data_IF_478898433523
#
_entry.id   IF_478898433523
#
_cell.length_a   1.000
_cell.length_b   1.000
_cell.length_c   1.000
_cell.angle_alpha   90.00
_cell.angle_beta   90.00
_cell.angle_gamma   90.00
#
_symmetry.space_group_name_H-M   'P 1'
#
loop_
_entity.id
_entity.type
_entity.pdbx_description
1 polymer ?
#
# COMPACT_ATOMS: atom_id res chain seq x y z
N UNK A 1 -12.60 -19.22 -11.80
CA UNK A 1 -12.59 -18.32 -12.32
C UNK A 1 -11.39 -18.15 -12.02
N UNK A 2 -10.82 -17.89 -11.97
CA UNK A 2 -9.88 -17.16 -11.41
C UNK A 2 -9.55 -16.84 -11.30
N UNK A 3 -9.68 -16.11 -11.39
CA UNK A 3 -9.06 -15.42 -10.80
C UNK A 3 -8.45 -14.72 -10.98
N UNK A 4 -8.09 -13.72 -10.87
CA UNK A 4 -7.92 -12.69 -11.34
C UNK A 4 -7.07 -12.87 -9.48
N UNK A 5 -6.04 -13.07 -9.27
CA UNK A 5 -5.05 -12.91 -8.47
C UNK A 5 -4.75 -11.71 -8.49
N UNK A 6 -3.92 -11.29 -8.97
CA UNK A 6 -3.40 -10.30 -8.26
C UNK A 6 -3.70 -8.70 -9.30
N UNK A 7 -5.44 -8.51 -9.01
CA UNK A 7 -6.15 -8.05 -9.05
C UNK A 7 -6.81 -6.82 -7.82
N UNK A 8 -6.18 -5.04 -8.49
CA UNK A 8 -6.48 -4.47 -7.13
C UNK A 8 -7.44 -3.67 -7.45
N UNK A 9 -8.75 -3.17 -6.72
CA UNK A 9 -9.72 -1.99 -6.94
C UNK A 9 -9.92 -1.64 -5.66
N UNK A 10 -10.56 -0.42 -5.69
CA UNK A 10 -10.90 0.31 -4.43
C UNK A 10 -11.56 -0.42 -3.62
N UNK A 11 -12.84 -0.85 -4.28
CA UNK A 11 -13.70 -1.31 -3.64
C UNK A 11 -13.18 -2.51 -2.59
N UNK A 12 -12.54 -3.40 -3.40
CA UNK A 12 -12.03 -4.47 -2.66
C UNK A 12 -10.90 -4.23 -1.29
N UNK A 13 -10.19 -3.32 -1.89
CA UNK A 13 -8.62 -2.87 -0.80
C UNK A 13 -10.00 -2.26 0.38
N UNK A 14 -10.37 -1.50 0.01
CA UNK A 14 -11.93 -0.41 1.33
C UNK A 14 -12.47 -1.80 1.74
N UNK A 15 -12.90 -3.23 1.51
CA UNK A 15 -14.05 -4.03 1.80
C UNK A 15 -13.00 -4.56 2.91
N UNK A 16 -11.40 -4.84 2.79
CA UNK A 16 -10.93 -5.36 3.52
C UNK A 16 -9.99 -4.82 4.51
N UNK A 17 -9.72 -3.28 4.46
CA UNK A 17 -9.39 -2.88 5.58
C UNK A 17 -10.51 -2.53 6.35
N UNK A 18 -12.10 -2.38 5.87
CA UNK A 18 -12.42 -2.36 6.95
C UNK A 18 -12.89 -3.54 8.01
N UNK A 19 -12.55 -4.61 7.62
CA UNK A 19 -12.53 -5.68 8.08
C UNK A 19 -11.23 -6.03 9.25
N UNK A 20 -10.04 -5.69 8.69
CA UNK A 20 -9.02 -5.63 9.34
C UNK A 20 -9.11 -4.87 10.58
N UNK A 21 -9.92 -3.47 10.10
CA UNK A 21 -9.75 -2.97 11.73
C UNK A 21 -10.87 -3.03 12.32
N UNK A 22 -12.07 -4.14 11.66
CA UNK A 22 -12.86 -4.36 12.61
C UNK A 22 -11.81 -5.19 13.83
N UNK A 23 -11.64 -6.31 13.36
CA UNK A 23 -10.66 -7.32 13.88
C UNK A 23 -9.43 -6.84 14.72
N UNK A 24 -8.80 -5.85 14.64
CA UNK A 24 -7.79 -4.91 14.83
C UNK A 24 -6.63 -5.73 14.59
N UNK A 25 -6.59 -6.09 13.35
CA UNK A 25 -5.49 -7.22 12.61
C UNK A 25 -5.46 -7.22 11.30
N UNK A 26 -4.78 -6.81 10.34
CA UNK A 26 -4.59 -6.71 9.28
C UNK A 26 -4.66 -8.27 8.28
N UNK A 27 -5.62 -8.26 7.78
CA UNK A 27 -6.00 -9.81 6.95
C UNK A 27 -5.18 -9.76 6.27
N UNK A 28 -4.68 -11.33 5.57
CA UNK A 28 -3.47 -12.04 4.84
C UNK A 28 -3.91 -11.22 3.43
N UNK A 29 -5.01 -10.91 3.13
CA UNK A 29 -5.38 -10.05 1.49
C UNK A 29 -5.45 -9.13 1.86
N UNK A 30 -5.57 -8.28 2.60
CA UNK A 30 -5.47 -7.00 3.23
C UNK A 30 -3.63 -6.26 3.03
N UNK A 31 -3.36 -7.54 3.50
CA UNK A 31 -1.49 -6.79 3.61
C UNK A 31 -1.16 -7.68 1.73
N UNK A 32 -1.70 -8.18 1.06
CA UNK A 32 -1.01 -8.55 -0.09
C UNK A 32 -1.64 -7.64 -0.86
N UNK A 33 -2.95 -6.49 -0.75
CA UNK A 33 -3.15 -5.53 -1.50
C UNK A 33 -2.30 -4.30 -1.18
N UNK A 34 -1.90 -4.37 0.13
CA UNK A 34 -1.13 -2.75 0.35
C UNK A 34 0.49 -3.48 -0.37
N UNK A 35 0.78 -4.77 -0.59
CA UNK A 35 2.11 -4.78 -0.94
C UNK A 35 1.78 -4.39 -2.52
N UNK A 36 1.03 -4.96 -3.50
CA UNK A 36 0.71 -4.79 -4.65
C UNK A 36 0.51 -3.11 -4.94
N UNK A 37 -0.63 -2.59 -4.34
CA UNK A 37 -0.30 -1.06 -4.31
C UNK A 37 0.73 -0.17 -4.12
N UNK A 38 1.41 -0.65 -3.61
CA UNK A 38 2.85 0.18 -3.40
C UNK A 38 3.94 -0.26 -4.49
N UNK A 39 3.74 -1.45 -4.84
CA UNK A 39 4.74 -1.89 -5.66
C UNK A 39 4.19 -0.74 -7.08
N UNK A 40 2.85 -1.20 -7.39
CA UNK A 40 2.42 -0.18 -8.40
C UNK A 40 2.70 1.45 -8.51
N UNK A 41 2.27 2.07 -7.18
CA UNK A 41 2.71 3.14 -6.83
C UNK A 41 4.36 3.55 -7.45
N UNK A 42 4.72 2.48 -6.98
CA UNK A 42 6.64 2.72 -6.97
C UNK A 42 7.08 3.02 -8.47
N UNK A 43 5.98 1.95 -9.37
CA UNK A 43 6.73 1.52 -10.50
C UNK A 43 6.34 2.76 -11.39
N UNK A 44 5.49 3.78 -10.77
CA UNK A 44 5.15 5.18 -12.20
C UNK A 44 6.58 5.98 -11.42
N UNK A 45 6.87 5.65 -10.47
CA UNK A 45 8.27 6.84 -10.15
C UNK A 45 9.82 6.40 -10.80
N UNK A 46 10.36 7.34 -11.17
CA UNK A 46 11.86 7.06 -11.54
C UNK A 46 12.99 6.90 -10.57
N UNK A 47 13.60 6.28 -10.91
CA UNK A 47 14.74 5.63 -9.99
C UNK A 47 16.33 5.91 -10.67
N UNK A 48 17.15 5.99 -10.23
CA UNK A 48 18.50 5.67 -10.60
C UNK A 48 19.02 4.40 -10.90
N UNK A 49 18.47 3.71 -9.82
CA UNK A 49 19.25 1.75 -10.46
C UNK A 49 18.10 1.07 -9.42
N UNK A 50 18.10 0.04 -9.67
CA UNK A 50 17.30 -1.05 -9.11
C UNK A 50 17.13 -1.22 -7.82
N UNK A 51 18.42 -0.86 -7.27
CA UNK A 51 18.28 -0.92 -5.43
C UNK A 51 18.49 0.09 -5.09
N UNK A 52 17.91 1.38 -5.96
CA UNK A 52 17.49 2.21 -5.30
C UNK A 52 15.82 2.59 -5.31
N UNK A 53 15.04 1.46 -6.34
CA UNK A 53 13.72 1.02 -6.18
C UNK A 53 13.73 -0.03 -4.95
N UNK A 54 14.49 -0.91 -4.81
CA UNK A 54 13.70 -1.60 -3.61
C UNK A 54 13.89 -1.19 -2.37
N UNK A 55 14.79 -0.11 -1.93
CA UNK A 55 14.83 0.44 -0.35
C UNK A 55 13.78 1.85 -0.62
N UNK A 56 13.27 2.32 -1.56
CA UNK A 56 12.45 2.63 -1.46
C UNK A 56 10.53 2.33 -1.50
N UNK A 57 11.02 1.10 -2.19
CA UNK A 57 9.97 0.22 -1.70
C UNK A 57 9.44 -0.47 -0.45
N UNK A 58 10.34 -0.59 0.61
CA UNK A 58 10.57 -1.27 1.44
C UNK A 58 10.19 -0.05 2.44
N UNK A 59 10.25 1.21 2.61
CA UNK A 59 10.15 1.99 3.15
C UNK A 59 8.22 2.46 2.91
N UNK A 60 8.04 2.18 1.33
CA UNK A 60 6.72 2.41 1.60
C UNK A 60 5.74 1.50 2.15
N UNK A 61 6.30 0.24 1.99
CA UNK A 61 5.58 -1.07 2.57
C UNK A 61 5.78 -1.25 4.12
N UNK A 62 6.38 -0.56 4.81
CA UNK A 62 7.14 -0.11 6.21
C UNK A 62 5.90 0.79 6.44
N UNK A 63 5.37 1.92 5.69
CA UNK A 63 4.58 2.76 6.20
C UNK A 63 3.16 2.25 5.98
N UNK A 64 2.99 1.68 4.93
CA UNK A 64 1.42 1.41 5.31
C UNK A 64 1.34 -0.03 6.37
N UNK A 65 2.49 -0.92 6.41
CA UNK A 65 1.74 -1.65 7.56
C UNK A 65 2.53 -1.03 8.84
N UNK A 66 2.59 0.44 8.84
CA UNK A 66 2.63 0.98 10.46
C UNK A 66 1.24 1.72 10.63
N UNK A 67 0.92 2.64 9.48
CA UNK A 67 -0.38 3.56 9.18
C UNK A 67 -1.46 2.95 8.82
N UNK A 68 -1.63 1.83 8.39
CA UNK A 68 -2.94 0.92 8.11
C UNK A 68 -4.35 1.35 8.93
N UNK A 69 -3.74 1.34 10.38
CA UNK A 69 -4.77 1.61 11.27
C UNK A 69 -5.13 3.03 11.40
N UNK A 70 -4.50 3.94 11.08
CA UNK A 70 -5.13 5.47 10.77
C UNK A 70 -6.45 5.43 9.74
N UNK A 71 -6.66 4.50 8.77
CA UNK A 71 -7.37 4.88 7.82
C UNK A 71 -8.54 4.86 8.00
N UNK A 72 -9.91 5.79 7.99
CA UNK A 72 -10.93 6.49 8.08
C UNK A 72 -12.29 5.48 7.25
N UNK A 73 -12.80 4.89 7.97
CA UNK A 73 -13.55 4.45 6.92
C UNK A 73 -14.81 4.79 6.50
N UNK A 74 -15.07 6.28 7.11
CA UNK A 74 -15.59 7.29 6.40
C UNK A 74 -15.44 7.95 5.03
N UNK A 75 -14.04 7.43 4.54
CA UNK A 75 -13.69 8.21 3.32
C UNK A 75 -13.53 6.77 2.36
N UNK A 76 -14.41 6.64 1.09
CA UNK A 76 -14.81 5.91 0.37
C UNK A 76 -13.87 5.72 -0.20
N UNK A 77 -12.28 6.54 -0.43
CA UNK A 77 -11.01 6.18 -1.15
C UNK A 77 -10.17 5.42 -0.71
N UNK A 78 -10.20 4.28 -0.18
CA UNK A 78 -8.72 3.70 0.54
C UNK A 78 -7.93 3.80 -0.49
N UNK A 79 -8.44 3.41 -2.19
CA UNK A 79 -6.89 3.52 -2.81
C UNK A 79 -6.53 4.80 -3.20
N UNK A 80 -6.56 5.88 -2.82
CA UNK A 80 -6.14 6.96 -2.82
C UNK A 80 -5.08 7.86 -1.12
N UNK A 81 -5.67 7.25 -0.12
CA UNK A 81 -5.34 6.95 0.98
C UNK A 81 -4.22 6.47 1.25
N UNK A 82 -3.94 5.22 0.63
CA UNK A 82 -3.15 3.79 0.90
C UNK A 82 -1.77 4.64 -0.07
N UNK A 83 -2.18 5.34 -1.44
CA UNK A 83 -1.06 5.54 -2.19
C UNK A 83 -0.31 6.34 -1.55
N UNK A 84 -0.69 7.86 -0.93
CA UNK A 84 -0.31 8.36 -0.43
C UNK A 84 0.42 8.38 0.51
N UNK A 85 0.65 7.31 1.39
CA UNK A 85 1.04 7.00 2.19
C UNK A 85 2.40 5.97 1.65
N UNK A 86 2.18 5.27 0.59
CA UNK A 86 3.30 4.93 -0.28
C UNK A 86 4.43 5.58 -0.74
N UNK A 87 3.36 6.70 -1.10
CA UNK A 87 4.50 7.85 -1.52
C UNK A 87 5.51 8.58 -0.63
N UNK A 88 4.53 8.63 0.26
CA UNK A 88 5.47 9.29 1.29
C UNK A 88 6.68 8.56 1.89
N UNK A 89 6.60 7.29 2.01
CA UNK A 89 7.94 6.45 2.18
C UNK A 89 8.41 6.14 1.34
N UNK A 90 7.94 6.28 -0.18
CA UNK A 90 8.97 6.38 -1.00
C UNK A 90 10.05 6.80 -0.94
N UNK A 91 8.91 8.46 -0.61
CA UNK A 91 10.25 10.14 -0.85
C UNK A 91 10.99 9.91 0.38
N UNK A 92 10.52 9.12 1.78
CA UNK A 92 11.69 8.58 2.96
C UNK A 92 12.81 8.17 2.08
N UNK A 93 12.44 6.91 1.57
CA UNK A 93 13.39 6.11 1.06
C UNK A 93 14.71 6.61 0.11
N UNK A 94 13.94 7.51 -1.07
CA UNK A 94 14.76 8.56 -1.40
C UNK A 94 15.77 9.47 -0.47
N UNK A 95 15.25 10.20 0.35
CA UNK A 95 15.73 11.03 0.73
C UNK A 95 17.31 10.31 1.87
N UNK A 96 16.76 9.19 1.93
CA UNK A 96 18.15 8.08 2.15
C UNK A 96 19.29 7.62 1.68
N UNK A 97 19.08 7.50 0.37
CA UNK A 97 20.08 7.55 -0.68
C UNK A 97 20.75 8.24 -1.10
#
# INVERSE_FOLDING_TARGET
MARKKNYLNNKDLYAEMVLSLEQDKLTPTAEKMLILLAERAINKMKYVNDDDRLDCLQFAILDLLKYWRNFNPKYPNAFAYFTEIAKRGYAKGWNKI
#
